data_IF_980618721802
#
_entry.id   IF_980618721802
#
_cell.length_a   1.000
_cell.length_b   1.000
_cell.length_c   1.000
_cell.angle_alpha   90.00
_cell.angle_beta   90.00
_cell.angle_gamma   90.00
#
_symmetry.space_group_name_H-M   'P 1'
#
loop_
_entity.id
_entity.type
_entity.pdbx_description
1 polymer ?
#
# COMPACT_ATOMS: atom_id res chain seq x y z
N UNK A 1 -6.81 24.53 -11.64
CA UNK A 1 -7.08 24.35 -10.08
C UNK A 1 -6.02 23.36 -9.47
N UNK A 2 -5.58 23.19 -8.52
CA UNK A 2 -4.55 22.72 -7.56
C UNK A 2 -5.16 21.52 -7.74
N UNK A 3 -4.32 20.21 -7.23
CA UNK A 3 -5.27 18.70 -7.19
C UNK A 3 -4.91 19.10 -5.75
N UNK A 4 -5.82 18.07 -4.71
CA UNK A 4 -5.47 18.09 -2.99
C UNK A 4 -4.32 17.20 -3.25
N UNK A 5 -3.56 17.05 -2.29
CA UNK A 5 -2.11 16.54 -1.72
C UNK A 5 -2.91 15.94 -0.83
N UNK A 6 -2.78 14.20 -0.67
CA UNK A 6 -2.62 13.42 0.93
C UNK A 6 -1.30 13.00 0.79
N UNK A 7 -0.97 13.03 2.02
CA UNK A 7 0.51 12.44 2.71
C UNK A 7 0.12 11.20 3.57
N UNK A 8 0.56 9.96 3.01
CA UNK A 8 0.24 8.55 3.63
C UNK A 8 1.41 7.72 3.53
N UNK A 9 1.01 6.52 3.93
CA UNK A 9 1.81 5.48 4.15
C UNK A 9 1.25 4.13 2.97
N UNK A 10 2.35 3.42 2.93
CA UNK A 10 1.82 2.00 1.78
C UNK A 10 3.00 1.43 2.99
N UNK A 11 2.63 -0.06 3.04
CA UNK A 11 4.07 -0.95 4.19
C UNK A 11 3.36 -2.76 3.52
N UNK A 12 4.50 -2.74 2.99
CA UNK A 12 4.73 -4.26 2.57
C UNK A 12 5.26 -5.47 2.94
N UNK A 13 5.13 -5.98 3.74
CA UNK A 13 5.09 -7.83 4.36
C UNK A 13 5.22 -8.34 3.02
N UNK A 14 6.35 -8.94 3.10
CA UNK A 14 6.50 -10.12 1.69
C UNK A 14 7.27 -10.85 2.05
N UNK A 15 6.73 -12.17 1.78
CA UNK A 15 7.49 -12.86 2.20
C UNK A 15 7.17 -14.91 1.44
N UNK A 16 8.51 -15.57 0.97
CA UNK A 16 7.80 -16.66 0.24
C UNK A 16 7.05 -16.54 -0.75
N UNK A 17 7.17 -15.33 -2.20
CA UNK A 17 6.88 -14.89 -2.82
C UNK A 17 5.12 -14.48 -2.77
N UNK A 18 4.48 -14.22 -1.39
CA UNK A 18 3.35 -13.56 -1.29
C UNK A 18 3.47 -12.49 -0.08
N UNK A 19 2.18 -11.68 -0.12
CA UNK A 19 2.26 -9.98 -0.20
C UNK A 19 1.03 -10.29 1.23
N UNK A 20 1.08 -9.26 2.09
CA UNK A 20 -0.10 -9.17 2.99
C UNK A 20 -0.80 -8.43 1.91
N UNK A 21 -2.09 -8.10 1.89
CA UNK A 21 -3.00 -7.41 1.07
C UNK A 21 -3.97 -7.44 1.93
N UNK A 22 -5.31 -6.25 1.68
CA UNK A 22 -6.37 -5.95 2.11
C UNK A 22 -7.10 -5.92 1.47
N UNK A 23 -8.66 -6.45 1.67
CA UNK A 23 -9.47 -5.92 0.83
C UNK A 23 -10.62 -5.72 1.87
N UNK A 24 -11.35 -4.23 1.13
CA UNK A 24 -12.53 -3.62 2.07
C UNK A 24 -13.65 -4.27 1.42
N UNK A 25 -14.19 -4.60 2.20
CA UNK A 25 -15.56 -5.59 2.32
C UNK A 25 -16.65 -4.86 1.89
N UNK A 26 -16.80 -3.38 1.88
CA UNK A 26 -17.54 -2.10 1.56
C UNK A 26 -17.35 -1.31 0.59
N UNK A 27 -16.11 -1.04 0.31
CA UNK A 27 -15.58 0.03 -0.59
C UNK A 27 -14.87 -0.49 -1.26
N UNK A 28 -14.64 0.07 -2.50
CA UNK A 28 -14.22 0.46 -4.09
C UNK A 28 -14.59 -1.72 -4.61
N UNK A 29 -15.28 -2.12 -4.28
CA UNK A 29 -15.96 -3.01 -4.86
C UNK A 29 -15.31 -4.45 -4.92
N UNK A 30 -14.40 -4.76 -3.77
CA UNK A 30 -13.35 -5.91 -3.41
C UNK A 30 -11.99 -5.45 -4.46
N UNK A 31 -11.45 -4.46 -4.25
CA UNK A 31 -10.44 -4.20 -4.98
C UNK A 31 -9.30 -4.57 -3.65
N UNK A 32 -7.88 -4.87 -4.49
CA UNK A 32 -7.33 -4.94 -2.97
C UNK A 32 -6.36 -4.45 -3.25
N UNK A 33 -5.84 -3.93 -1.69
CA UNK A 33 -4.59 -3.21 -1.59
C UNK A 33 -3.80 -3.08 -0.78
N UNK A 34 -2.66 -2.59 -0.74
CA UNK A 34 -1.62 -2.85 0.08
C UNK A 34 -1.88 -1.91 1.20
N UNK A 35 -1.74 -2.53 2.97
CA UNK A 35 -2.16 -1.58 4.04
C UNK A 35 -1.47 -0.70 3.83
N UNK A 36 -1.95 0.98 4.37
CA UNK A 36 -1.38 1.84 4.69
C UNK A 36 -2.63 2.67 5.07
N UNK A 37 -2.06 3.95 5.26
CA UNK A 37 -3.06 5.36 5.70
C UNK A 37 -2.26 6.60 5.49
N UNK A 38 -3.52 7.14 6.03
CA UNK A 38 -2.98 8.79 6.28
C UNK A 38 -1.90 8.93 7.71
N UNK A 39 -0.88 10.01 7.32
CA UNK A 39 -0.33 10.28 8.36
C UNK A 39 -0.99 11.19 9.21
N UNK A 40 -0.92 11.45 9.94
CA UNK A 40 -1.63 12.30 10.99
C UNK A 40 -0.86 12.80 11.46
N UNK A 41 -2.10 14.36 11.98
CA UNK A 41 -0.47 15.51 12.64
C UNK A 41 0.43 15.19 13.47
N UNK A 42 1.00 15.48 13.36
CA UNK A 42 2.36 15.41 14.56
C UNK A 42 2.80 13.65 14.47
N UNK A 43 2.23 12.75 13.37
CA UNK A 43 2.85 11.34 13.41
C UNK A 43 3.77 11.46 12.74
N UNK A 44 4.53 10.68 12.74
CA UNK A 44 5.94 10.62 11.69
C UNK A 44 5.56 9.30 11.12
N UNK A 45 6.11 9.54 9.65
CA UNK A 45 5.95 8.25 8.77
C UNK A 45 5.84 7.08 9.04
N UNK A 46 6.73 6.61 9.72
CA UNK A 46 7.51 5.19 10.52
C UNK A 46 6.07 4.88 11.89
N UNK A 47 5.89 5.95 12.67
CA UNK A 47 4.73 5.42 13.66
C UNK A 47 3.43 5.15 12.74
N UNK A 48 2.93 5.85 11.52
CA UNK A 48 1.72 5.50 10.97
C UNK A 48 1.49 4.43 10.13
N UNK A 49 2.84 3.92 9.50
CA UNK A 49 2.81 2.83 9.43
C UNK A 49 2.86 1.60 10.23
N UNK A 50 3.30 1.41 11.53
CA UNK A 50 3.18 0.46 12.20
C UNK A 50 1.52 0.31 13.07
N UNK A 51 1.32 2.01 13.15
CA UNK A 51 -0.15 2.06 13.44
C UNK A 51 -1.06 1.36 12.67
N UNK A 52 -1.16 1.50 11.30
CA UNK A 52 -1.85 1.73 10.30
C UNK A 52 -1.90 0.01 9.94
N UNK A 53 -0.96 -0.70 9.89
CA UNK A 53 -0.62 -2.07 9.79
C UNK A 53 -1.31 -2.94 10.83
N UNK A 54 -0.97 -1.78 11.98
CA UNK A 54 -1.82 -2.88 13.38
C UNK A 54 -3.29 -2.82 13.05
N UNK A 55 -3.71 -1.48 12.55
CA UNK A 55 -5.38 -2.00 12.61
C UNK A 55 -5.66 -2.63 11.85
N UNK A 56 -5.29 -2.43 10.18
CA UNK A 56 -5.82 -3.01 9.64
C UNK A 56 -5.64 -4.46 9.10
N UNK A 57 -4.39 -5.05 9.84
CA UNK A 57 -4.30 -6.52 9.98
C UNK A 57 -3.94 -7.35 10.35
N UNK A 58 -3.92 -6.54 12.13
CA UNK A 58 -3.79 -7.46 13.46
C UNK A 58 -2.53 -7.45 13.31
N UNK A 59 -1.15 -7.27 12.55
CA UNK A 59 0.09 -7.69 12.89
C UNK A 59 1.14 -6.84 13.26
N UNK A 60 1.79 -6.98 13.98
CA UNK A 60 2.56 -5.82 15.27
C UNK A 60 4.01 -5.96 14.31
N UNK A 61 4.49 -4.61 13.99
CA UNK A 61 5.87 -4.62 13.23
C UNK A 61 6.82 -4.33 14.30
N UNK A 62 7.90 -4.81 14.52
CA UNK A 62 8.97 -4.77 15.03
C UNK A 62 10.11 -4.18 14.55
N UNK A 63 10.44 -3.88 13.37
CA UNK A 63 11.50 -3.44 12.65
C UNK A 63 10.92 -3.51 10.75
N UNK A 64 11.28 -2.53 10.47
CA UNK A 64 10.59 -1.74 8.86
C UNK A 64 11.94 -0.89 8.39
N UNK A 65 12.07 -0.49 7.12
CA UNK A 65 12.82 0.34 6.86
C UNK A 65 12.23 1.14 5.61
N UNK A 66 12.06 2.56 5.28
CA UNK A 66 11.77 2.89 4.46
C UNK A 66 12.81 2.81 2.94
N UNK A 67 12.04 2.33 1.99
CA UNK A 67 12.83 2.15 1.08
C UNK A 67 12.62 3.35 -0.15
N UNK A 68 11.91 4.54 -0.02
CA UNK A 68 11.34 5.05 -0.85
C UNK A 68 10.11 6.21 -0.71
N UNK A 69 9.56 7.18 -1.67
CA UNK A 69 8.77 7.50 -2.09
C UNK A 69 7.85 7.31 -3.61
N UNK A 70 6.69 7.24 -3.64
CA UNK A 70 5.64 7.59 -4.22
C UNK A 70 4.91 7.92 -4.86
N UNK A 71 4.57 8.73 -5.90
CA UNK A 71 3.47 9.80 -6.22
C UNK A 71 3.00 9.08 -7.06
N UNK A 72 1.61 9.10 -6.47
CA UNK A 72 0.14 8.59 -7.41
C UNK A 72 -0.66 9.83 -7.88
N UNK A 73 -0.83 9.69 -8.94
CA UNK A 73 -1.61 10.76 -9.73
C UNK A 73 -3.00 10.75 -10.53
N UNK A 74 -4.09 11.31 -9.42
CA UNK A 74 -5.33 10.72 -10.27
C UNK A 74 -5.86 12.20 -11.23
N UNK A 75 -6.79 12.00 -11.69
CA UNK A 75 -7.46 13.33 -12.49
C UNK A 75 -7.78 14.48 -11.13
N UNK A 76 -8.10 14.14 -10.53
CA UNK A 76 -8.43 15.07 -9.37
C UNK A 76 -7.81 15.09 -7.85
N UNK A 77 -6.67 13.72 -7.46
CA UNK A 77 -6.19 14.19 -6.51
C UNK A 77 -4.68 13.78 -6.65
N UNK A 78 -3.57 13.98 -5.75
CA UNK A 78 -2.22 13.53 -5.61
C UNK A 78 -2.19 13.05 -4.21
N UNK A 79 -1.71 11.16 -4.47
CA UNK A 79 -0.94 10.69 -2.96
C UNK A 79 0.39 10.98 -3.08
N UNK A 80 0.78 11.40 -2.09
CA UNK A 80 2.61 11.10 -1.69
C UNK A 80 2.70 10.27 -0.70
N UNK A 81 3.40 9.26 -1.25
CA UNK A 81 3.40 8.09 -0.24
C UNK A 81 4.57 7.77 0.21
N UNK A 82 5.08 7.62 1.51
CA UNK A 82 6.25 6.76 1.77
C UNK A 82 6.21 5.16 1.90
N UNK A 83 7.12 4.88 1.23
CA UNK A 83 6.82 3.19 0.79
C UNK A 83 8.20 2.47 2.23
N UNK A 84 7.54 1.65 2.61
CA UNK A 84 8.12 0.81 3.67
C UNK A 84 7.87 -1.18 3.47
N UNK A 85 9.14 -1.16 3.92
CA UNK A 85 9.25 -2.89 4.06
C UNK A 85 9.16 -3.17 5.45
N UNK A 86 8.52 -4.75 6.02
CA UNK A 86 8.84 -5.39 7.20
C UNK A 86 9.56 -5.84 7.02
N UNK A 87 10.83 -6.02 7.91
CA UNK A 87 11.66 -6.71 8.34
C UNK A 87 11.88 -7.50 9.33
N UNK A 88 10.53 -7.61 10.32
CA UNK A 88 10.38 -8.28 11.62
C UNK A 88 8.99 -7.86 11.87
N UNK A 89 8.14 -8.56 12.04
CA UNK A 89 7.21 -8.80 12.12
C UNK A 89 6.58 -10.00 13.65
N UNK A 90 5.37 -9.92 14.37
CA UNK A 90 4.62 -10.81 14.88
C UNK A 90 3.35 -10.58 14.75
N UNK A 91 2.26 -11.74 14.61
CA UNK A 91 0.99 -11.88 14.52
C UNK A 91 1.01 -12.23 13.14
N UNK A 92 -0.95 -13.04 12.73
CA UNK A 92 -1.10 -13.01 10.86
C UNK A 92 -1.85 -12.29 11.03
N UNK A 93 -2.52 -12.09 9.70
CA UNK A 93 -3.31 -11.67 8.78
C UNK A 93 -4.83 -11.80 9.64
N UNK A 94 -5.59 -10.62 10.10
CA UNK A 94 -7.15 -11.02 10.93
C UNK A 94 -8.01 -10.41 9.82
N UNK A 95 -8.94 -11.23 10.18
CA UNK A 95 -10.45 -10.48 9.45
C UNK A 95 -11.11 -9.66 10.26
N UNK A 96 -11.47 -8.32 9.99
CA UNK A 96 -12.38 -7.45 10.62
C UNK A 96 -13.84 -7.19 9.69
N UNK A 97 -14.40 -6.65 10.67
CA UNK A 97 -15.95 -6.03 10.19
C UNK A 97 -15.83 -5.72 8.70
N UNK A 98 -15.03 -4.18 8.64
CA UNK A 98 -15.18 -3.74 7.45
C UNK A 98 -14.19 -4.34 6.20
N UNK A 99 -13.17 -4.95 7.09
CA UNK A 99 -11.65 -5.57 6.01
C UNK A 99 -11.30 -6.89 6.41
N UNK A 100 -10.78 -7.18 5.36
CA UNK A 100 -10.28 -8.70 5.24
C UNK A 100 -8.67 -8.41 4.86
N UNK A 101 -7.98 -8.95 5.99
CA UNK A 101 -6.29 -9.16 5.60
C UNK A 101 -6.14 -10.51 5.30
N UNK A 102 -4.99 -10.72 4.14
CA UNK A 102 -4.56 -12.18 3.94
C UNK A 102 -3.16 -12.06 3.28
N UNK A 103 -2.53 -13.07 3.19
CA UNK A 103 -1.95 -13.46 2.69
C UNK A 103 -1.90 -13.80 1.31
N UNK A 104 -1.26 -13.54 -0.20
CA UNK A 104 -1.14 -13.31 -1.11
C UNK A 104 -0.61 -14.28 -2.11
N UNK A 105 -0.74 -14.98 -2.90
CA UNK A 105 0.55 -15.33 -3.59
C UNK A 105 0.69 -14.32 -4.85
N UNK A 106 2.07 -14.25 -5.11
CA UNK A 106 1.98 -12.55 -5.88
C UNK A 106 1.72 -12.98 -7.20
N UNK A 107 1.97 -14.03 -7.90
CA UNK A 107 1.81 -14.60 -9.10
C UNK A 107 0.20 -14.52 -9.22
N UNK A 108 -0.15 -15.01 -8.51
CA UNK A 108 -1.61 -15.14 -8.37
C UNK A 108 -2.41 -13.80 -8.35
N UNK A 109 -1.87 -12.57 -7.50
CA UNK A 109 -2.14 -11.82 -7.33
C UNK A 109 -2.75 -10.89 -8.58
N UNK A 110 -1.44 -10.91 -9.44
CA UNK A 110 -1.21 -10.53 -10.75
C UNK A 110 -2.48 -10.40 -11.54
N UNK A 111 -3.04 -11.79 -11.23
CA UNK A 111 -4.37 -12.28 -12.12
C UNK A 111 -5.46 -11.51 -11.91
N UNK A 112 -5.73 -10.85 -10.73
CA UNK A 112 -6.89 -10.52 -10.50
C UNK A 112 -7.23 -9.09 -10.85
N UNK A 113 -8.46 -8.68 -11.60
CA UNK A 113 -9.07 -7.51 -12.11
C UNK A 113 -8.92 -5.92 -11.16
N UNK A 114 -9.19 -6.18 -9.86
CA UNK A 114 -9.05 -4.95 -9.58
C UNK A 114 -8.04 -5.27 -8.24
N UNK A 115 -6.78 -4.29 -8.75
CA UNK A 115 -5.64 -3.99 -7.64
C UNK A 115 -5.67 -2.66 -7.89
N UNK A 116 -5.18 -1.84 -6.67
CA UNK A 116 -5.20 -0.90 -6.76
C UNK A 116 -3.05 -0.35 -6.94
N UNK A 117 -2.97 0.95 -7.01
CA UNK A 117 -1.68 0.92 -7.98
C UNK A 117 -0.17 0.40 -6.84
N UNK A 118 -0.96 0.67 -5.68
CA UNK A 118 -0.14 0.32 -4.64
C UNK A 118 0.39 -1.26 -4.95
N UNK A 119 -0.96 -2.31 -5.04
CA UNK A 119 -0.49 -3.29 -5.41
C UNK A 119 0.29 -3.98 -6.66
N UNK A 120 -0.06 -3.42 -8.02
CA UNK A 120 0.60 -3.25 -9.47
C UNK A 120 2.31 -3.16 -9.47
N UNK A 121 2.32 -1.97 -8.44
CA UNK A 121 3.89 -1.84 -8.00
C UNK A 121 4.79 -2.56 -7.71
N UNK A 122 4.41 -3.77 -7.25
CA UNK A 122 5.03 -4.84 -6.31
C UNK A 122 6.19 -5.08 -7.12
N UNK A 123 6.48 -5.35 -8.60
CA UNK A 123 7.10 -5.77 -9.36
C UNK A 123 8.30 -4.66 -9.39
N UNK A 124 8.33 -3.39 -8.98
CA UNK A 124 9.14 -2.17 -9.03
C UNK A 124 10.10 -2.48 -7.99
N UNK A 125 9.58 -2.97 -7.08
CA UNK A 125 10.02 -2.37 -5.33
C UNK A 125 11.32 -3.09 -5.55
N UNK A 126 12.26 -2.30 -4.74
CA UNK A 126 13.91 -2.17 -4.33
C UNK A 126 13.85 -1.29 -3.61
N UNK A 127 15.50 -1.21 -3.25
CA UNK A 127 16.28 -0.40 -2.30
C UNK A 127 16.39 0.99 -2.94
N UNK A 128 15.93 2.03 -2.43
CA UNK A 128 16.29 3.23 -2.92
C UNK A 128 15.28 3.81 -3.89
N UNK A 129 13.80 3.34 -3.98
CA UNK A 129 13.06 3.76 -5.21
C UNK A 129 12.22 4.88 -4.82
N UNK A 130 11.84 5.69 -5.97
CA UNK A 130 11.11 6.50 -6.16
C UNK A 130 10.40 6.92 -7.59
N UNK A 131 8.70 6.65 -7.53
CA UNK A 131 8.35 6.51 -8.79
C UNK A 131 7.14 7.42 -8.81
N UNK A 132 6.95 8.09 -10.07
CA UNK A 132 6.16 8.92 -10.02
C UNK A 132 4.78 7.90 -10.99
N UNK A 133 3.43 7.84 -10.49
CA UNK A 133 2.57 6.81 -11.24
C UNK A 133 1.18 7.81 -11.57
N UNK A 134 0.86 7.39 -12.73
CA UNK A 134 -0.29 8.46 -13.17
C UNK A 134 -1.50 7.19 -13.51
N UNK A 135 -2.50 7.59 -13.27
CA UNK A 135 -3.82 6.78 -12.99
C UNK A 135 -5.33 7.28 -13.36
N UNK A 136 -5.82 6.90 -13.63
CA UNK A 136 -7.32 7.23 -14.87
C UNK A 136 -7.74 7.10 -13.28
N UNK A 137 -9.45 7.38 -14.37
CA UNK A 137 -10.37 7.75 -12.40
C UNK A 137 -10.69 6.01 -11.64
N UNK A 138 -10.47 4.93 -13.05
CA UNK A 138 -10.37 3.83 -12.67
C UNK A 138 -9.46 2.94 -11.68
N UNK A 139 -8.59 3.53 -11.13
CA UNK A 139 -7.36 3.05 -11.12
C UNK A 139 -6.55 2.44 -11.24
N UNK A 140 -6.65 2.72 -12.70
CA UNK A 140 -5.71 1.91 -14.18
C UNK A 140 -4.62 2.78 -13.98
N UNK A 141 -3.05 2.31 -13.61
CA UNK A 141 -1.69 2.93 -13.99
C UNK A 141 -1.54 3.22 -15.72
N UNK A 142 -1.50 4.56 -16.08
CA UNK A 142 -1.20 5.33 -17.33
C UNK A 142 0.02 5.21 -17.73
N UNK A 143 0.87 5.65 -16.30
CA UNK A 143 2.43 6.06 -16.51
C UNK A 143 2.94 5.56 -15.41
N UNK A 144 3.78 5.47 -15.64
CA UNK A 144 5.05 4.97 -14.64
C UNK A 144 6.06 5.50 -15.09
N UNK A 145 6.93 6.47 -14.54
CA UNK A 145 7.90 7.25 -14.42
C UNK A 145 9.32 6.78 -13.21
N UNK A 146 10.42 6.59 -13.64
CA UNK A 146 11.15 6.63 -12.19
C UNK A 146 11.85 4.89 -12.24
N UNK A 147 11.57 3.99 -12.97
CA UNK A 147 11.97 3.03 -13.17
C UNK A 147 13.22 2.49 -14.09
#
# INVERSE_FOLDING_TARGET
>A
MDKKIRRAVRTYLIEDNKVVVINYKEHDNGYYDIPGGKIEDGETAEKTSVREFKEETGITITKQHCIGHNTIEYPERIFELDIFIIDEYFGEPLEFEENKSMWFNIDDLYKEDKLFPSVEVIKYLKDEMNLKIECDSNHNIINIDGI
#
